data_IF_411573896241
#
_entry.id   IF_411573896241
#
_cell.length_a   1.000
_cell.length_b   1.000
_cell.length_c   1.000
_cell.angle_alpha   90.00
_cell.angle_beta   90.00
_cell.angle_gamma   90.00
#
_symmetry.space_group_name_H-M   'P 1'
#
loop_
_entity.id
_entity.type
_entity.pdbx_description
1 polymer ?
#
# COMPACT_ATOMS: atom_id res chain seq x y z
N UNK A 1 -11.82 -18.71 -11.93
CA UNK A 1 -13.36 -18.64 -12.16
C UNK A 1 -13.41 -19.28 -13.29
N UNK A 2 -12.89 -18.93 -14.29
CA UNK A 2 -13.09 -19.94 -15.41
C UNK A 2 -12.60 -21.48 -15.11
N UNK A 3 -11.60 -21.33 -14.11
CA UNK A 3 -11.10 -22.91 -14.29
C UNK A 3 -12.59 -24.08 -13.20
N UNK A 4 -12.64 -22.92 -12.14
CA UNK A 4 -13.88 -23.95 -11.85
C UNK A 4 -15.15 -24.34 -12.80
N UNK A 5 -15.22 -23.27 -12.98
CA UNK A 5 -16.52 -23.30 -14.25
C UNK A 5 -16.32 -24.51 -15.27
N UNK A 6 -15.10 -24.45 -15.67
CA UNK A 6 -14.95 -25.33 -16.73
C UNK A 6 -14.83 -26.88 -15.85
N UNK A 7 -14.30 -27.12 -14.98
CA UNK A 7 -14.23 -28.44 -14.09
C UNK A 7 -16.05 -28.46 -13.66
N UNK A 8 -16.94 -27.83 -13.49
CA UNK A 8 -17.65 -27.98 -13.00
C UNK A 8 -18.48 -27.73 -14.12
N UNK A 9 -18.75 -27.49 -15.33
CA UNK A 9 -18.78 -27.99 -17.06
C UNK A 9 -18.46 -29.47 -16.61
N UNK A 10 -17.39 -29.85 -16.69
CA UNK A 10 -17.02 -30.94 -17.60
C UNK A 10 -17.10 -32.02 -16.17
N UNK A 11 -17.75 -31.72 -15.08
CA UNK A 11 -18.68 -32.81 -14.22
C UNK A 11 -19.87 -32.65 -14.35
N UNK A 12 -20.76 -31.93 -14.89
CA UNK A 12 -22.07 -32.01 -15.24
C UNK A 12 -21.83 -32.87 -17.18
N UNK A 13 -21.16 -32.62 -17.39
CA UNK A 13 -21.25 -33.24 -18.93
C UNK A 13 -20.93 -34.78 -18.41
N UNK A 14 -20.10 -35.19 -17.91
CA UNK A 14 -19.63 -36.60 -17.18
C UNK A 14 -20.49 -37.19 -16.39
N UNK A 15 -21.41 -36.88 -15.66
CA UNK A 15 -22.18 -37.72 -15.08
C UNK A 15 -23.15 -38.63 -15.46
N UNK A 16 -23.23 -38.56 -16.78
CA UNK A 16 -24.46 -39.40 -17.15
C UNK A 16 -23.70 -40.22 -18.18
N UNK A 17 -22.20 -40.52 -18.18
CA UNK A 17 -21.95 -41.88 -18.71
C UNK A 17 -21.80 -43.11 -17.95
N UNK A 18 -22.26 -44.30 -18.39
CA UNK A 18 -22.50 -45.65 -17.34
C UNK A 18 -21.18 -46.62 -17.76
N UNK A 19 -20.41 -45.71 -19.13
CA UNK A 19 -19.52 -46.85 -19.27
C UNK A 19 -17.88 -46.19 -18.66
N UNK A 20 -17.31 -46.92 -17.98
CA UNK A 20 -15.56 -47.08 -17.31
C UNK A 20 -14.38 -46.19 -17.67
N UNK A 21 -14.91 -44.90 -17.66
CA UNK A 21 -14.20 -43.60 -18.19
C UNK A 21 -13.30 -42.79 -16.95
N UNK A 22 -13.43 -43.31 -15.49
CA UNK A 22 -13.13 -42.92 -14.41
C UNK A 22 -11.60 -42.19 -14.18
N UNK A 23 -11.00 -43.05 -15.53
CA UNK A 23 -9.53 -42.21 -15.01
C UNK A 23 -9.32 -41.41 -16.37
N UNK A 24 -9.83 -41.34 -17.39
CA UNK A 24 -10.17 -40.05 -18.19
C UNK A 24 -10.49 -38.76 -17.81
N UNK A 25 -11.18 -38.95 -16.64
CA UNK A 25 -12.24 -38.13 -16.06
C UNK A 25 -11.60 -37.29 -15.14
N UNK A 26 -10.24 -38.31 -14.60
CA UNK A 26 -9.49 -37.62 -13.52
C UNK A 26 -8.23 -37.00 -14.27
N UNK A 27 -7.78 -37.61 -15.66
CA UNK A 27 -7.12 -37.01 -15.95
C UNK A 27 -7.21 -35.65 -16.93
N UNK A 28 -8.75 -35.48 -17.14
CA UNK A 28 -8.98 -34.06 -17.72
C UNK A 28 -9.03 -32.89 -16.87
N UNK A 29 -9.79 -33.20 -14.92
CA UNK A 29 -9.45 -32.77 -14.11
C UNK A 29 -8.42 -31.82 -14.00
N UNK A 30 -7.49 -33.03 -13.72
CA UNK A 30 -5.84 -32.69 -13.76
C UNK A 30 -5.03 -31.80 -14.42
N UNK A 31 -5.93 -32.30 -15.67
CA UNK A 31 -5.21 -31.07 -16.64
C UNK A 31 -5.92 -29.86 -16.99
N UNK A 32 -6.82 -29.73 -16.58
CA UNK A 32 -7.51 -28.41 -16.62
C UNK A 32 -7.09 -27.69 -15.33
N UNK A 33 -6.93 -28.18 -14.32
CA UNK A 33 -6.00 -27.64 -13.04
C UNK A 33 -4.54 -27.24 -13.40
N UNK A 34 -4.14 -27.97 -13.86
CA UNK A 34 -2.88 -27.33 -13.97
C UNK A 34 -2.41 -26.13 -15.48
N UNK A 35 -3.34 -26.07 -16.08
CA UNK A 35 -3.28 -25.21 -17.14
C UNK A 35 -3.89 -23.85 -16.42
N UNK A 36 -4.83 -24.31 -15.54
CA UNK A 36 -5.20 -23.09 -14.96
C UNK A 36 -4.87 -22.59 -13.48
N UNK A 37 -3.88 -22.99 -13.13
CA UNK A 37 -2.40 -23.01 -12.81
C UNK A 37 -1.38 -22.13 -13.15
N UNK A 38 -1.27 -22.43 -14.54
CA UNK A 38 -0.22 -22.08 -15.64
C UNK A 38 -0.51 -20.82 -15.70
N UNK A 39 -2.21 -20.34 -16.10
CA UNK A 39 -2.46 -19.23 -16.63
C UNK A 39 -2.21 -18.08 -15.36
N UNK A 40 -2.78 -18.30 -14.10
CA UNK A 40 -2.97 -17.30 -12.99
C UNK A 40 -1.20 -17.06 -13.11
N UNK A 41 -0.31 -18.03 -12.67
CA UNK A 41 1.08 -17.87 -12.45
C UNK A 41 1.06 -16.92 -13.68
N UNK A 42 1.20 -17.14 -14.97
CA UNK A 42 1.23 -16.32 -15.98
C UNK A 42 1.17 -14.98 -16.36
N UNK A 43 0.32 -14.81 -15.53
CA UNK A 43 -1.14 -13.28 -15.16
C UNK A 43 -0.62 -12.80 -14.72
N UNK A 44 0.25 -13.38 -13.52
CA UNK A 44 0.44 -12.66 -12.08
C UNK A 44 2.45 -11.45 -12.43
N UNK A 45 3.36 -12.60 -12.58
CA UNK A 45 4.50 -12.23 -13.00
C UNK A 45 4.48 -10.77 -13.37
N UNK A 46 4.17 -10.23 -14.77
CA UNK A 46 4.63 -9.44 -15.42
C UNK A 46 3.95 -8.08 -14.87
N UNK A 47 3.40 -8.18 -13.13
CA UNK A 47 2.70 -7.01 -12.65
C UNK A 47 3.83 -6.27 -11.85
N UNK A 48 3.90 -5.11 -11.89
CA UNK A 48 4.84 -4.10 -11.36
C UNK A 48 4.45 -4.03 -10.13
N UNK A 49 5.67 -3.96 -8.95
CA UNK A 49 5.31 -4.40 -7.78
C UNK A 49 4.04 -3.18 -7.17
N UNK A 50 4.51 -1.30 -7.80
CA UNK A 50 3.46 -0.47 -7.66
C UNK A 50 1.87 -0.68 -8.00
N UNK A 51 1.88 -1.80 -8.97
CA UNK A 51 0.46 -1.76 -8.85
C UNK A 51 -0.32 -3.32 -8.25
N UNK A 52 0.82 -3.70 -7.34
CA UNK A 52 0.51 -5.13 -6.58
C UNK A 52 -0.72 -4.86 -5.68
N UNK A 53 -0.82 -3.71 -4.58
CA UNK A 53 -1.88 -3.98 -4.22
C UNK A 53 -3.51 -3.85 -4.78
N UNK A 54 -3.82 -3.39 -6.12
CA UNK A 54 -4.71 -3.23 -6.70
C UNK A 54 -5.05 -5.14 -6.60
N UNK A 55 -3.85 -5.66 -7.53
CA UNK A 55 -3.96 -6.91 -7.77
C UNK A 55 -4.45 -8.14 -6.84
N UNK A 56 -3.96 -7.69 -5.40
CA UNK A 56 -3.89 -8.68 -4.77
C UNK A 56 -5.87 -8.38 -3.97
N UNK A 57 -6.71 -7.40 -4.17
CA UNK A 57 -7.68 -6.78 -4.32
C UNK A 57 -8.66 -7.71 -5.09
N UNK A 58 -7.65 -7.75 -6.19
CA UNK A 58 -8.44 -7.97 -7.22
C UNK A 58 -8.38 -9.81 -7.37
N UNK A 59 -7.39 -10.30 -6.94
CA UNK A 59 -7.27 -11.99 -6.46
C UNK A 59 -8.37 -12.07 -5.44
N UNK A 60 -8.50 -11.34 -4.74
CA UNK A 60 -9.27 -11.63 -3.38
C UNK A 60 -10.71 -12.00 -3.65
N UNK A 61 -11.18 -10.71 -5.01
CA UNK A 61 -12.49 -11.05 -5.29
C UNK A 61 -12.83 -12.39 -6.14
N UNK A 62 -11.88 -12.37 -6.68
CA UNK A 62 -11.52 -14.36 -7.72
C UNK A 62 -12.02 -14.98 -6.66
N UNK A 63 -11.21 -14.75 -5.55
CA UNK A 63 -11.48 -16.19 -4.48
C UNK A 63 -12.50 -16.37 -3.61
N UNK A 64 -12.95 -15.26 -3.78
CA UNK A 64 -14.42 -15.10 -3.66
C UNK A 64 -15.72 -16.02 -4.26
N UNK A 65 -15.74 -15.67 -5.65
CA UNK A 65 -16.56 -15.74 -6.80
C UNK A 65 -16.17 -17.59 -6.45
N UNK A 66 -14.70 -17.72 -6.49
CA UNK A 66 -14.59 -19.41 -6.54
C UNK A 66 -15.29 -19.53 -5.51
N UNK A 67 -15.07 -19.22 -4.02
CA UNK A 67 -15.99 -19.92 -2.95
C UNK A 67 -17.52 -20.39 -3.09
N UNK A 68 -18.24 -19.13 -3.66
CA UNK A 68 -19.36 -19.21 -3.70
C UNK A 68 -20.17 -20.34 -4.97
N UNK A 69 -19.05 -20.22 -6.08
CA UNK A 69 -19.35 -21.78 -6.87
C UNK A 69 -19.14 -22.96 -6.86
N UNK A 70 -18.14 -22.85 -5.20
CA UNK A 70 -17.92 -24.00 -4.85
C UNK A 70 -19.05 -24.16 -4.00
N UNK A 71 -19.50 -23.73 -3.09
CA UNK A 71 -20.84 -23.60 -2.56
C UNK A 71 -22.23 -24.50 -3.25
N UNK A 72 -21.85 -23.27 -4.56
CA UNK A 72 -23.32 -24.12 -5.44
C UNK A 72 -22.97 -25.55 -5.37
N UNK A 73 -22.07 -25.74 -6.07
CA UNK A 73 -21.67 -27.19 -6.26
C UNK A 73 -21.43 -28.70 -5.09
N UNK A 74 -21.49 -28.32 -3.94
CA UNK A 74 -21.82 -28.38 -2.60
C UNK A 74 -23.43 -28.62 -1.79
N UNK A 75 -24.13 -27.34 -2.41
CA UNK A 75 -24.97 -27.32 -2.08
C UNK A 75 -25.00 -26.99 -0.47
N UNK A 76 -23.90 -25.84 -0.14
CA UNK A 76 -23.91 -24.84 0.86
C UNK A 76 -24.47 -23.46 0.68
N UNK A 77 -25.21 -23.18 0.96
CA UNK A 77 -25.85 -21.42 0.93
C UNK A 77 -25.13 -20.43 2.05
N UNK A 78 -24.85 -20.77 3.37
CA UNK A 78 -23.64 -20.07 3.59
C UNK A 78 -22.28 -19.88 2.80
N UNK A 79 -21.81 -20.75 2.28
CA UNK A 79 -20.71 -20.69 1.53
C UNK A 79 -20.95 -19.59 0.00
N UNK A 80 -21.75 -19.84 -0.43
CA UNK A 80 -22.71 -19.12 -1.74
C UNK A 80 -22.85 -17.73 -1.53
N UNK A 81 -23.62 -17.40 -0.17
CA UNK A 81 -23.55 -15.73 0.19
C UNK A 81 -22.20 -15.14 0.79
N UNK A 82 -21.67 -15.84 1.68
CA UNK A 82 -20.20 -15.55 2.12
C UNK A 82 -19.43 -15.38 0.64
N UNK A 83 -19.05 -16.55 -0.02
CA UNK A 83 -18.45 -15.86 -1.42
C UNK A 83 -18.90 -14.88 -2.22
N UNK A 84 -19.93 -14.54 -2.82
CA UNK A 84 -20.49 -13.56 -3.19
C UNK A 84 -20.14 -12.31 -2.64
N UNK A 85 -20.48 -12.15 -1.13
CA UNK A 85 -20.28 -10.94 -0.62
C UNK A 85 -18.70 -10.64 -0.48
N UNK A 86 -17.68 -11.65 -0.54
CA UNK A 86 -16.55 -11.27 -0.90
C UNK A 86 -16.11 -11.01 -2.25
N UNK A 87 -16.20 -11.46 -2.97
CA UNK A 87 -16.16 -10.89 -4.51
C UNK A 87 -16.73 -10.02 -4.56
N UNK A 88 -18.17 -9.77 -4.17
CA UNK A 88 -18.61 -8.15 -4.50
C UNK A 88 -17.75 -7.45 -3.43
N UNK A 89 -17.22 -7.04 -2.66
CA UNK A 89 -16.36 -6.36 -1.89
C UNK A 89 -15.29 -6.21 -2.39
N UNK A 90 -14.77 -7.30 -2.64
CA UNK A 90 -13.26 -7.11 -3.28
C UNK A 90 -13.26 -6.28 -4.76
N UNK A 91 -14.22 -6.68 -5.49
CA UNK A 91 -13.94 -5.93 -6.50
C UNK A 91 -14.43 -4.37 -6.76
N UNK A 92 -15.16 -3.79 -5.63
CA UNK A 92 -15.65 -2.24 -4.94
C UNK A 92 -14.01 -2.02 -5.05
N UNK A 93 -13.11 -2.17 -4.07
CA UNK A 93 -12.52 -2.47 -3.57
C UNK A 93 -11.43 -1.92 -4.84
N UNK A 94 -11.11 -3.24 -5.56
CA UNK A 94 -10.00 -2.79 -7.05
C UNK A 94 -10.46 -2.05 -7.75
N UNK A 95 -11.29 -1.51 -7.58
CA UNK A 95 -12.36 -0.52 -8.28
C UNK A 95 -11.65 1.16 -7.49
N UNK A 96 -11.91 1.04 -6.52
CA UNK A 96 -11.39 2.34 -5.63
C UNK A 96 -10.29 2.85 -5.35
N UNK A 97 -9.43 1.36 -5.46
CA UNK A 97 -7.76 1.56 -5.32
C UNK A 97 -7.18 2.04 -7.18
N UNK A 98 -8.19 1.77 -7.78
CA UNK A 98 -7.55 1.59 -9.40
C UNK A 98 -7.64 3.59 -9.37
N UNK A 99 -8.91 3.92 -9.12
CA UNK A 99 -9.24 5.51 -9.13
C UNK A 99 -8.01 6.14 -8.01
N UNK A 100 -7.80 5.37 -6.61
CA UNK A 100 -6.69 5.75 -6.18
C UNK A 100 -5.56 6.17 -6.61
N UNK A 101 -5.57 5.37 -7.70
CA UNK A 101 -4.14 5.06 -8.14
C UNK A 101 -4.04 6.29 -9.67
N UNK A 102 -4.80 7.02 -9.71
CA UNK A 102 -5.34 7.08 -11.00
C UNK A 102 -5.20 6.02 -12.07
N UNK A 103 -5.59 5.02 -12.39
CA UNK A 103 -4.95 3.77 -12.86
C UNK A 103 -6.22 3.22 -13.65
N UNK A 104 -6.30 2.88 -14.67
CA UNK A 104 -7.86 2.35 -15.35
C UNK A 104 -7.47 0.60 -14.83
N UNK A 105 -8.91 -0.20 -14.46
CA UNK A 105 -9.01 -1.77 -13.95
C UNK A 105 -8.18 -2.44 -15.46
N UNK A 106 -8.87 -1.91 -16.45
CA UNK A 106 -8.30 -2.42 -18.10
C UNK A 106 -6.61 -2.03 -18.32
N UNK A 107 -6.10 -1.22 -18.00
CA UNK A 107 -4.63 -0.80 -17.88
C UNK A 107 -3.06 -1.64 -17.55
N UNK A 108 -4.08 -1.88 -16.30
CA UNK A 108 -3.33 -2.89 -15.08
C UNK A 108 -3.12 -4.11 -15.86
N UNK A 109 -4.35 -4.82 -16.48
CA UNK A 109 -4.32 -6.36 -16.67
C UNK A 109 -3.74 -6.33 -18.03
N UNK A 110 -3.75 -5.56 -19.01
CA UNK A 110 -3.12 -5.73 -20.55
C UNK A 110 -1.69 -4.42 -20.62
N UNK A 111 -1.70 -3.71 -19.73
CA UNK A 111 -0.03 -2.83 -20.05
C UNK A 111 0.86 -3.50 -19.51
N UNK A 112 0.74 -4.58 -18.63
CA UNK A 112 1.73 -5.41 -17.88
C UNK A 112 2.47 -6.56 -18.80
N UNK A 113 1.79 -6.29 -20.00
CA UNK A 113 3.11 -7.01 -21.20
C UNK A 113 3.68 -6.37 -22.08
N UNK A 114 3.47 -4.94 -22.05
CA UNK A 114 4.41 -3.94 -22.37
C UNK A 114 5.86 -3.88 -21.65
N UNK A 115 6.88 -3.92 -21.94
CA UNK A 115 8.01 -4.25 -21.53
C UNK A 115 8.35 -3.15 -20.12
N UNK A 116 9.07 -3.18 -19.38
CA UNK A 116 9.40 -2.32 -18.43
C UNK A 116 10.47 -1.22 -18.97
N UNK A 117 10.26 0.10 -19.54
CA UNK A 117 11.46 0.69 -20.15
C UNK A 117 12.35 0.99 -18.66
N UNK A 118 13.63 0.29 -19.01
CA UNK A 118 15.14 0.14 -18.29
C UNK A 118 15.47 1.35 -17.87
N UNK A 119 15.61 1.89 -16.57
CA UNK A 119 15.78 3.32 -16.22
C UNK A 119 16.77 3.42 -17.01
N UNK A 120 17.31 4.72 -17.27
CA UNK A 120 18.32 5.27 -18.07
C UNK A 120 19.21 5.46 -16.31
N UNK A 121 20.55 5.38 -16.75
CA UNK A 121 20.89 5.83 -15.51
C UNK A 121 20.97 6.97 -14.81
N UNK A 122 20.79 6.59 -13.28
CA UNK A 122 20.79 7.93 -12.59
C UNK A 122 21.78 8.35 -12.46
N UNK A 123 22.25 9.62 -12.27
CA UNK A 123 23.05 10.53 -12.20
C UNK A 123 24.13 10.03 -10.67
N UNK A 124 25.05 10.58 -10.44
CA UNK A 124 25.73 10.80 -8.91
C UNK A 124 24.70 10.80 -8.23
N UNK A 125 24.53 9.42 -7.10
CA UNK A 125 23.35 9.70 -6.27
C UNK A 125 23.85 10.37 -4.96
N UNK A 126 23.28 11.51 -4.94
CA UNK A 126 23.78 12.24 -3.21
C UNK A 126 23.38 11.33 -2.25
N UNK A 127 24.37 10.70 -1.14
CA UNK A 127 24.46 10.77 0.12
C UNK A 127 23.21 11.18 1.03
N UNK A 128 22.22 10.16 1.18
CA UNK A 128 21.42 10.58 2.40
C UNK A 128 21.30 11.55 3.34
N UNK A 129 21.16 12.59 4.00
CA UNK A 129 21.76 13.11 4.96
C UNK A 129 21.46 12.17 6.40
N UNK A 130 21.93 11.97 7.72
CA UNK A 130 21.03 11.26 8.64
C UNK A 130 21.41 12.05 9.73
N UNK A 131 20.09 11.76 10.76
CA UNK A 131 20.39 12.73 11.67
C UNK A 131 19.99 11.93 13.21
N UNK A 132 20.33 11.96 14.38
CA UNK A 132 20.22 11.83 15.52
C UNK A 132 18.90 11.94 16.44
N UNK A 133 18.39 10.90 16.71
CA UNK A 133 16.83 11.25 17.94
C UNK A 133 17.07 12.42 18.20
N UNK A 134 18.22 12.80 19.00
CA UNK A 134 18.27 14.12 20.03
C UNK A 134 17.96 15.60 19.02
N UNK A 135 19.31 15.53 18.07
CA UNK A 135 19.04 16.53 16.88
C UNK A 135 17.39 16.71 16.28
N UNK A 136 16.91 15.80 16.17
CA UNK A 136 15.47 15.62 15.60
C UNK A 136 14.31 16.17 16.58
N UNK A 137 14.46 15.81 18.19
CA UNK A 137 14.00 16.84 18.56
C UNK A 137 14.03 18.05 18.90
N UNK A 138 15.20 18.71 18.92
CA UNK A 138 15.23 20.29 18.80
C UNK A 138 14.77 20.81 17.43
N UNK A 139 14.90 20.24 16.83
CA UNK A 139 13.72 20.59 15.38
C UNK A 139 12.30 20.00 15.70
N UNK A 140 11.89 19.33 16.03
CA UNK A 140 10.72 19.14 16.59
C UNK A 140 10.02 20.24 17.85
N UNK A 141 10.70 20.47 18.97
CA UNK A 141 10.39 21.02 20.26
C UNK A 141 10.21 22.82 19.43
N UNK A 142 10.74 23.36 18.39
CA UNK A 142 10.53 24.43 17.63
C UNK A 142 9.37 24.84 16.80
N UNK A 143 9.09 23.32 16.42
CA UNK A 143 8.35 23.04 15.26
C UNK A 143 6.86 24.11 15.70
N UNK A 144 6.34 24.24 14.96
CA UNK A 144 4.45 24.74 15.19
C UNK A 144 3.68 24.21 13.94
N UNK A 145 3.69 23.82 13.12
CA UNK A 145 2.74 22.80 12.26
C UNK A 145 3.37 21.77 11.93
N UNK A 146 3.20 20.71 12.62
CA UNK A 146 3.52 19.28 12.14
C UNK A 146 3.01 18.36 11.44
N UNK A 147 3.04 17.86 10.44
CA UNK A 147 2.36 16.73 9.28
C UNK A 147 2.93 15.10 9.77
N UNK A 148 2.45 14.28 10.25
CA UNK A 148 2.44 12.94 9.61
C UNK A 148 1.85 12.13 8.42
N UNK A 149 3.11 11.52 8.20
CA UNK A 149 2.57 10.91 6.49
C UNK A 149 2.98 9.70 6.92
N UNK A 150 1.73 8.42 7.35
CA UNK A 150 1.91 7.45 7.89
C UNK A 150 1.76 6.35 6.42
N UNK A 151 2.85 5.33 6.43
CA UNK A 151 2.90 4.43 5.40
C UNK A 151 2.94 2.90 6.05
N UNK A 152 2.67 2.28 5.33
CA UNK A 152 2.77 0.59 5.69
C UNK A 152 3.72 -0.03 6.95
N UNK A 153 4.92 0.86 6.61
CA UNK A 153 6.41 0.85 7.46
C UNK A 153 5.82 0.77 9.08
N UNK A 154 4.71 1.82 9.25
CA UNK A 154 3.99 2.26 10.66
C UNK A 154 3.32 1.32 10.89
N UNK A 155 2.46 0.31 10.52
CA UNK A 155 1.64 -0.53 10.60
C UNK A 155 2.14 -1.58 11.14
N UNK A 156 3.36 -2.45 10.22
CA UNK A 156 4.15 -3.12 10.26
C UNK A 156 5.15 -3.36 12.10
N UNK A 157 5.30 -2.39 11.97
CA UNK A 157 6.14 -2.02 13.23
C UNK A 157 5.17 -1.83 14.44
N UNK A 158 3.89 -1.74 14.27
CA UNK A 158 2.91 -1.41 15.31
C UNK A 158 3.11 0.06 16.13
N UNK A 159 3.31 0.98 15.08
CA UNK A 159 3.91 1.92 15.83
C UNK A 159 2.87 3.23 16.02
N UNK A 160 1.90 2.88 15.94
CA UNK A 160 0.28 3.96 15.98
C UNK A 160 0.55 3.99 17.08
N UNK A 161 0.23 3.53 18.60
CA UNK A 161 0.27 4.35 19.76
C UNK A 161 1.27 5.41 20.20
N UNK A 162 2.93 4.76 19.87
CA UNK A 162 3.97 5.82 19.77
C UNK A 162 3.74 6.91 19.13
N UNK A 163 2.96 6.96 17.72
CA UNK A 163 2.84 7.96 17.38
C UNK A 163 1.89 9.20 17.78
N UNK A 164 0.78 8.54 18.38
CA UNK A 164 0.08 9.40 18.98
C UNK A 164 0.68 9.97 20.36
N UNK A 165 1.09 9.28 21.09
CA UNK A 165 2.03 9.82 22.13
C UNK A 165 2.79 11.06 21.83
N UNK A 166 3.77 10.68 20.84
CA UNK A 166 4.49 12.14 20.16
C UNK A 166 3.58 12.88 20.04
N UNK A 167 2.14 12.60 19.23
CA UNK A 167 1.19 13.40 18.66
C UNK A 167 0.94 14.48 20.05
N UNK A 168 0.73 13.86 21.19
CA UNK A 168 0.22 14.59 22.27
C UNK A 168 0.97 15.87 22.85
N UNK A 169 2.50 15.12 22.97
CA UNK A 169 3.81 15.56 23.15
C UNK A 169 3.65 17.31 22.37
N UNK A 170 3.91 16.95 21.20
CA UNK A 170 3.66 18.44 20.06
C UNK A 170 2.59 19.20 20.32
N UNK A 171 1.46 18.73 20.75
CA UNK A 171 0.05 19.87 20.98
C UNK A 171 0.32 20.17 22.49
N UNK A 172 0.97 19.32 23.40
CA UNK A 172 1.42 20.07 24.74
C UNK A 172 1.90 21.38 24.84
N UNK A 173 3.45 21.26 23.99
CA UNK A 173 4.26 22.04 23.37
C UNK A 173 3.94 23.41 22.56
N UNK A 174 2.49 22.61 21.99
CA UNK A 174 1.76 24.07 21.27
C UNK A 174 2.15 24.41 19.98
N UNK A 175 2.30 22.95 19.17
CA UNK A 175 2.02 22.57 17.99
C UNK A 175 0.85 22.23 17.05
N UNK A 176 0.51 22.28 15.76
CA UNK A 176 -0.81 22.16 15.26
C UNK A 176 -0.03 20.67 14.33
N UNK A 177 -0.23 19.66 14.82
CA UNK A 177 -0.11 18.50 14.12
C UNK A 177 -2.15 17.66 13.44
N UNK A 178 -0.81 17.16 12.17
CA UNK A 178 -2.06 16.85 10.99
C UNK A 178 -1.65 15.19 11.02
N UNK A 179 -2.57 14.67 10.16
CA UNK A 179 -2.01 13.09 9.72
C UNK A 179 -2.64 13.24 8.18
N UNK A 180 -1.32 13.27 6.93
CA UNK A 180 -1.66 13.40 5.20
C UNK A 180 -1.44 12.04 4.83
N UNK A 181 -3.34 11.37 5.47
CA UNK A 181 -3.29 10.11 4.53
C UNK A 181 -3.29 9.65 2.82
N UNK A 182 -2.34 8.94 2.49
CA UNK A 182 -2.83 8.68 1.04
C UNK A 182 -3.92 7.57 1.14
N UNK A 183 -4.74 7.39 0.01
CA UNK A 183 -5.65 6.74 0.12
C UNK A 183 -5.17 5.05 -0.26
N UNK A 184 -4.15 4.89 -0.79
CA UNK A 184 -3.56 3.17 -0.89
C UNK A 184 -2.18 3.24 -0.09
N UNK A 185 -2.09 4.01 0.66
CA UNK A 185 -1.22 4.05 2.21
C UNK A 185 -1.33 2.46 2.96
N UNK A 186 -0.27 1.88 2.84
CA UNK A 186 -0.60 -0.23 3.16
C UNK A 186 -1.26 -0.83 2.48
N UNK A 187 -2.26 -1.68 2.94
CA UNK A 187 -2.52 -3.22 2.16
C UNK A 187 -4.12 -2.81 1.53
N UNK A 188 -4.95 -1.99 2.20
CA UNK A 188 -6.15 -1.52 1.47
C UNK A 188 -6.42 -0.30 1.98
N UNK A 189 -7.74 0.46 1.31
CA UNK A 189 -8.02 1.67 1.21
C UNK A 189 -8.39 2.08 2.75
N UNK A 190 -8.10 2.53 3.60
CA UNK A 190 -8.25 3.64 4.45
C UNK A 190 -7.66 2.45 5.94
N UNK A 191 -6.44 2.08 5.53
CA UNK A 191 -5.85 1.21 6.57
C UNK A 191 -5.05 1.90 7.77
N UNK A 192 -4.48 3.07 6.71
CA UNK A 192 -4.23 4.29 7.94
C UNK A 192 -5.28 4.39 8.82
N UNK A 193 -6.16 5.01 8.23
CA UNK A 193 -7.06 5.41 9.23
C UNK A 193 -8.08 4.69 10.67
N UNK A 194 -7.95 3.48 10.21
CA UNK A 194 -8.38 2.37 11.25
C UNK A 194 -7.16 2.46 12.10
N UNK A 195 -5.92 2.30 12.16
CA UNK A 195 -4.53 1.85 12.44
C UNK A 195 -4.81 3.54 13.62
N UNK A 196 -5.14 4.71 13.11
CA UNK A 196 -4.99 6.03 13.64
C UNK A 196 -6.29 5.79 14.92
N UNK A 197 -6.82 5.53 14.57
CA UNK A 197 -8.53 5.74 15.09
C UNK A 197 -8.27 4.63 16.02
N UNK A 198 -7.51 3.35 15.87
CA UNK A 198 -7.31 2.80 17.38
C UNK A 198 -6.35 3.26 17.89
N UNK A 199 -5.69 3.94 17.99
CA UNK A 199 -4.67 4.84 18.81
C UNK A 199 -5.61 5.76 19.09
N UNK A 200 -6.37 6.39 19.09
CA UNK A 200 -7.48 7.27 19.80
C UNK A 200 -7.09 8.83 19.19
N UNK A 201 -6.47 8.86 17.67
CA UNK A 201 -6.05 9.92 16.77
C UNK A 201 -7.36 10.41 16.40
N UNK A 202 -7.87 11.93 16.73
CA UNK A 202 -8.82 12.70 16.85
C UNK A 202 -9.17 12.33 14.85
N UNK A 203 -10.28 12.22 14.31
CA UNK A 203 -10.80 12.42 12.99
C UNK A 203 -10.48 13.69 12.06
N UNK A 204 -11.02 15.11 12.76
CA UNK A 204 -10.39 16.16 12.05
C UNK A 204 -8.99 15.97 11.99
N UNK A 205 -8.37 15.76 12.62
CA UNK A 205 -6.37 15.78 12.18
C UNK A 205 -6.58 14.94 11.07
N UNK A 206 -7.09 13.67 10.87
CA UNK A 206 -6.84 12.82 9.69
C UNK A 206 -7.42 13.36 8.47
N UNK A 207 -6.48 14.08 8.01
CA UNK A 207 -6.66 14.75 6.49
C UNK A 207 -5.94 13.79 5.06
N UNK A 208 -6.92 13.79 4.01
CA UNK A 208 -6.55 13.31 3.20
C UNK A 208 -5.25 13.51 1.90
N UNK A 209 -4.82 13.40 1.15
CA UNK A 209 -3.63 14.16 0.87
C UNK A 209 -4.17 14.89 -0.38
N UNK A 210 -5.17 15.33 -0.55
CA UNK A 210 -5.49 15.78 -1.58
C UNK A 210 -6.11 17.66 -0.40
N UNK A 211 -6.49 17.57 0.72
CA UNK A 211 -6.15 18.33 1.82
C UNK A 211 -5.00 18.88 1.86
N UNK A 212 -4.22 18.18 2.49
CA UNK A 212 -3.05 18.68 3.06
C UNK A 212 -2.05 19.27 1.88
N UNK A 213 -2.16 18.44 0.67
CA UNK A 213 -0.77 19.14 0.01
C UNK A 213 -0.53 20.60 -0.69
N UNK A 214 -1.95 21.02 -0.60
CA UNK A 214 -1.99 22.87 -0.60
C UNK A 214 -1.63 23.68 0.59
N UNK A 215 -1.48 23.07 1.55
CA UNK A 215 -1.10 23.43 2.85
C UNK A 215 0.68 23.00 3.49
N UNK A 216 0.97 22.18 2.66
CA UNK A 216 2.51 21.75 2.82
C UNK A 216 3.61 22.40 3.25
N UNK A 217 3.74 23.76 1.86
CA UNK A 217 4.84 24.87 2.16
C UNK A 217 5.04 25.47 3.30
N UNK A 218 3.81 25.50 4.17
CA UNK A 218 3.84 26.10 5.34
C UNK A 218 3.83 24.99 6.24
N UNK A 219 3.95 23.88 6.55
CA UNK A 219 4.85 22.93 7.48
C UNK A 219 6.06 22.84 7.94
N UNK A 220 6.43 23.28 8.87
CA UNK A 220 7.93 22.97 9.57
C UNK A 220 8.04 22.07 9.52
N UNK A 221 7.78 21.08 10.13
CA UNK A 221 8.08 18.98 9.63
C UNK A 221 7.17 17.99 9.20
N UNK A 222 7.20 18.00 8.13
CA UNK A 222 6.98 16.56 7.67
C UNK A 222 7.45 15.63 8.21
N UNK A 223 6.50 14.50 8.91
CA UNK A 223 7.15 13.07 9.45
C UNK A 223 6.48 12.28 8.78
N UNK A 224 7.78 11.56 8.10
CA UNK A 224 7.21 10.12 7.02
C UNK A 224 7.63 8.67 7.50
N UNK A 225 6.65 8.52 8.08
CA UNK A 225 6.96 7.06 9.43
C UNK A 225 6.82 5.96 7.97
N UNK A 226 7.63 5.40 7.57
CA UNK A 226 7.46 4.03 6.91
C UNK A 226 6.46 3.99 5.61
N UNK A 227 6.39 4.78 5.03
CA UNK A 227 5.98 5.32 3.41
C UNK A 227 7.60 5.84 2.60
N UNK A 228 6.84 5.52 1.60
CA UNK A 228 7.99 5.12 -0.13
C UNK A 228 7.41 5.71 -0.77
N UNK A 229 6.79 5.38 -1.79
CA UNK A 229 6.11 5.05 -3.22
C UNK A 229 4.43 6.16 -3.21
N UNK A 230 4.30 6.48 -2.09
CA UNK A 230 3.29 7.82 -1.56
C UNK A 230 3.64 8.71 -1.66
N UNK A 231 5.22 9.00 -1.12
CA UNK A 231 5.90 10.49 -1.30
C UNK A 231 6.89 10.84 -2.59
N UNK A 232 6.79 9.72 -3.14
CA UNK A 232 7.74 9.87 -4.22
C UNK A 232 7.67 10.79 -5.44
N UNK A 233 8.25 11.93 -5.64
CA UNK A 233 8.33 13.02 -6.27
C UNK A 233 8.52 12.40 -7.92
N UNK A 234 8.60 11.20 -8.09
CA UNK A 234 9.05 10.60 -9.38
C UNK A 234 7.80 10.70 -10.07
N UNK A 235 6.17 10.35 -9.01
CA UNK A 235 5.09 9.99 -9.59
C UNK A 235 5.33 11.45 -10.51
N UNK A 236 5.17 12.78 -10.26
CA UNK A 236 4.99 13.63 -11.26
C UNK A 236 5.69 13.91 -11.94
N UNK A 237 7.01 13.68 -11.85
CA UNK A 237 7.98 14.53 -12.74
C UNK A 237 8.50 13.64 -13.59
N UNK A 238 8.82 12.27 -13.33
CA UNK A 238 9.11 11.24 -14.27
C UNK A 238 7.94 10.18 -14.95
N UNK A 239 8.08 10.90 -16.38
CA UNK A 239 6.95 10.17 -17.32
C UNK A 239 7.48 8.74 -17.56
N UNK A 240 8.49 7.95 -17.51
CA UNK A 240 9.39 6.61 -17.31
C UNK A 240 8.96 6.12 -16.18
N UNK A 241 8.77 7.21 -14.81
CA UNK A 241 8.63 5.87 -13.55
C UNK A 241 7.54 5.13 -13.70
N UNK A 242 7.30 3.77 -12.91
CA UNK A 242 6.34 3.11 -13.31
C UNK A 242 5.19 4.06 -11.88
N UNK A 243 5.70 4.45 -11.31
CA UNK A 243 4.80 5.48 -10.31
C UNK A 243 3.74 6.73 -11.08
N UNK A 244 4.11 6.95 -12.50
CA UNK A 244 3.62 8.04 -12.81
C UNK A 244 2.51 8.65 -12.92
N UNK A 245 1.59 9.68 -12.27
CA UNK A 245 0.42 10.29 -12.54
C UNK A 245 -0.31 9.40 -11.41
N UNK A 246 0.62 8.61 -10.11
CA UNK A 246 -0.34 8.46 -9.15
C UNK A 246 -0.44 9.51 -8.18
N UNK A 247 -1.18 10.58 -7.75
CA UNK A 247 -1.31 11.32 -6.55
C UNK A 247 -0.38 10.49 -5.60
N UNK A 248 0.60 11.86 -4.96
CA UNK A 248 1.11 11.35 -4.17
C UNK A 248 0.98 12.64 -2.37
N UNK A 249 1.23 12.44 -1.40
CA UNK A 249 1.89 12.96 -0.48
C UNK A 249 3.03 14.18 -0.55
N UNK A 250 2.86 15.71 -1.11
CA UNK A 250 3.81 16.37 -1.46
C UNK A 250 4.74 16.78 -0.37
N UNK A 251 5.08 15.55 0.53
CA UNK A 251 6.09 16.09 2.02
C UNK A 251 7.38 16.62 0.82
N UNK A 252 7.80 16.96 0.12
CA UNK A 252 9.03 17.39 -0.08
C UNK A 252 8.77 18.97 -0.72
N UNK A 253 7.57 19.55 -0.02
CA UNK A 253 7.08 21.05 0.06
C UNK A 253 7.68 21.41 1.33
N UNK A 254 7.26 20.18 2.33
CA UNK A 254 7.82 21.24 3.66
C UNK A 254 8.90 21.52 3.67
N UNK A 255 9.23 22.07 5.48
CA UNK A 255 10.73 22.63 5.24
C UNK A 255 11.45 22.27 5.81
N UNK A 256 11.28 21.24 6.56
CA UNK A 256 12.09 19.90 7.02
C UNK A 256 11.32 18.76 6.58
N UNK A 257 11.90 17.95 6.13
CA UNK A 257 11.28 16.43 6.18
C UNK A 257 12.23 15.28 7.01
N UNK A 258 11.38 14.37 7.71
CA UNK A 258 12.44 13.57 8.72
C UNK A 258 11.57 12.01 8.17
N UNK A 259 12.43 11.35 7.59
CA UNK A 259 11.96 10.17 7.07
C UNK A 259 12.38 9.02 8.09
N UNK A 260 11.68 8.10 8.50
CA UNK A 260 11.75 7.55 9.31
C UNK A 260 11.74 5.87 8.63
N UNK A 261 12.94 5.33 8.80
CA UNK A 261 12.59 4.10 7.72
C UNK A 261 14.05 2.94 8.26
N UNK A 262 13.69 1.68 8.49
CA UNK A 262 14.61 0.50 8.47
C UNK A 262 16.19 0.53 8.14
N UNK A 263 16.33 1.28 6.94
CA UNK A 263 17.28 1.20 6.17
C UNK A 263 17.17 1.81 4.38
N UNK A 264 18.29 1.58 4.01
CA UNK A 264 18.10 2.60 2.40
C UNK A 264 17.12 1.82 1.29
N UNK A 265 16.62 0.34 1.72
CA UNK A 265 16.25 -0.03 0.50
C UNK A 265 14.97 0.76 -0.16
N UNK A 266 14.47 0.14 -0.91
CA UNK A 266 13.48 0.80 -1.80
C UNK A 266 12.05 0.45 -1.09
N UNK A 267 10.71 1.40 -1.68
CA UNK A 267 9.46 0.34 -1.45
C UNK A 267 9.23 -0.42 -2.29
N UNK A 268 7.95 -0.87 -2.41
CA UNK A 268 7.18 -1.88 -2.85
C UNK A 268 7.11 -1.89 -4.43
N UNK A 269 7.52 -0.70 -4.81
CA UNK A 269 7.99 -0.61 -6.35
C UNK A 269 9.03 -0.39 -6.87
N UNK A 270 9.80 -0.97 -5.75
CA UNK A 270 11.11 -1.12 -6.65
C UNK A 270 11.99 0.30 -7.16
N UNK A 271 11.32 1.46 -7.08
CA UNK A 271 12.12 2.72 -7.44
C UNK A 271 12.60 3.30 -6.26
N UNK A 272 14.37 4.12 -6.63
CA UNK A 272 14.60 4.77 -5.59
C UNK A 272 13.78 6.45 -5.56
N UNK A 273 13.74 7.01 -4.40
CA UNK A 273 13.04 7.97 -4.05
C UNK A 273 13.87 9.13 -4.15
N UNK A 274 13.62 9.96 -4.81
CA UNK A 274 14.54 11.05 -4.85
C UNK A 274 14.09 12.35 -3.52
N UNK A 275 12.90 12.00 -3.06
CA UNK A 275 12.83 12.45 -1.92
C UNK A 275 13.99 12.44 -0.70
N UNK A 276 14.34 11.15 -0.87
CA UNK A 276 15.77 10.79 0.58
C UNK A 276 17.28 11.55 0.30
N UNK A 277 17.05 11.93 -0.65
CA UNK A 277 18.16 12.74 -1.12
C UNK A 277 18.14 14.17 -0.86
N UNK A 278 16.64 15.04 -0.78
CA UNK A 278 16.99 16.49 -1.32
C UNK A 278 17.24 16.99 0.05
N UNK A 279 17.34 18.39 -0.10
CA UNK A 279 18.70 19.17 0.48
C UNK A 279 17.75 19.28 1.93
N UNK A 280 16.37 19.71 2.20
CA UNK A 280 15.38 19.69 3.07
C UNK A 280 14.79 18.26 3.61
N UNK A 281 15.22 17.05 3.35
CA UNK A 281 15.14 15.60 3.73
C UNK A 281 16.16 15.30 4.69
N UNK A 282 16.00 14.65 6.17
CA UNK A 282 16.95 14.05 6.26
C UNK A 282 16.27 12.96 7.31
N UNK A 283 17.15 11.43 7.39
CA UNK A 283 16.64 10.43 7.46
C UNK A 283 16.97 10.19 9.18
N UNK A 284 16.11 9.70 9.66
CA UNK A 284 16.48 8.57 10.98
C UNK A 284 16.20 7.35 10.80
N UNK A 285 17.22 6.82 10.73
CA UNK A 285 17.55 5.35 10.64
C UNK A 285 17.07 4.44 12.25
N UNK A 286 16.01 3.55 12.04
CA UNK A 286 15.97 2.63 13.08
C UNK A 286 14.34 1.92 12.95
N UNK A 287 13.94 0.99 14.02
CA UNK A 287 12.48 1.07 14.13
C UNK A 287 11.74 1.71 14.20
N UNK A 288 10.48 1.71 13.36
CA UNK A 288 9.57 3.16 13.48
C UNK A 288 8.87 3.40 15.21
N UNK A 289 8.79 1.82 15.71
CA UNK A 289 8.26 2.28 16.74
C UNK A 289 9.41 2.48 18.28
N UNK A 290 10.63 2.08 18.03
CA UNK A 290 11.34 2.06 18.73
C UNK A 290 12.12 4.01 19.11
N UNK A 291 12.09 4.21 17.48
CA UNK A 291 12.49 5.60 17.01
C UNK A 291 11.52 6.73 17.55
N UNK A 292 10.57 6.28 17.13
CA UNK A 292 9.53 6.98 17.85
C UNK A 292 9.27 7.52 19.49
N UNK A 293 9.20 6.49 20.00
CA UNK A 293 9.41 6.38 21.35
C UNK A 293 10.52 7.01 22.16
N UNK A 294 11.98 6.60 21.82
CA UNK A 294 13.11 7.99 21.83
C UNK A 294 12.59 9.15 21.69
N UNK A 295 12.29 9.66 20.44
CA UNK A 295 11.63 10.87 20.65
C UNK A 295 10.49 11.57 21.83
N UNK A 296 9.46 10.39 21.45
CA UNK A 296 8.74 10.91 23.03
C UNK A 296 9.47 11.29 24.42
N UNK A 297 10.60 9.94 24.75
CA UNK A 297 11.04 9.80 25.82
C UNK A 297 12.33 11.46 26.23
N UNK A 298 12.27 11.67 25.05
CA UNK A 298 13.18 13.36 25.38
C UNK A 298 12.27 14.33 25.30
N UNK A 299 10.84 14.28 24.56
CA UNK A 299 10.47 15.31 25.14
C UNK A 299 9.48 15.07 26.63
N UNK A 300 9.81 14.01 27.20
CA UNK A 300 9.25 13.90 28.89
C UNK A 300 10.40 14.12 29.95
N UNK A 301 11.84 14.17 29.26
CA UNK A 301 13.16 14.43 30.27
C UNK A 301 13.13 15.65 30.48
N UNK A 302 12.80 16.79 29.17
CA UNK A 302 13.15 18.07 28.84
C UNK A 302 11.73 18.81 29.57
#
# INVERSE_FOLDING_TARGET
VLGLVSIIAYSFFTSENPFGFAEIEKCGVIACTAIFLLLGFTMVIPIGGGDMPVIISFLNALSGLAAAFAGFAINNTVLVVSGCLVGASGLILTLIMCKAMNRTFGSLLFKSFGGQKKKGAAGPAKEPKSMSVEDAYMILEAAKNVVFVPGYGMAVAQAQHAVKELCDKLEENGAEVNFAIHPVAGRMPGHMNVLLAEANVPYEQLKTADEMNPQMSNVDVAIVIGANDVVNPDAIHDESSPLYGMPIVNAHEARTVFVLKRGKGTGFSGVENPLFTNDNTVMIYGDAKATVSALVSEFADN
#
